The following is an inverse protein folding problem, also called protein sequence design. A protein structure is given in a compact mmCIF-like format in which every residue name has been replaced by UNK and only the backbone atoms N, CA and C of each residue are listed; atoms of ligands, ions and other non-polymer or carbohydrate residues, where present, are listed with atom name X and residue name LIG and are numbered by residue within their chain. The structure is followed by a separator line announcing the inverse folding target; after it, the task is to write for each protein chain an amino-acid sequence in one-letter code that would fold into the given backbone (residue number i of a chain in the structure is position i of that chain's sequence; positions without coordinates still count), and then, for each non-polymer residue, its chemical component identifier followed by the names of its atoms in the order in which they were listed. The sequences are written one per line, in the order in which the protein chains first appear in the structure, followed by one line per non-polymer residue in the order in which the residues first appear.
data_IF_794762887609
#
_entry.id   IF_794762887609
#
_cell.length_a   1.000
_cell.length_b   1.000
_cell.length_c   1.000
_cell.angle_alpha   90.00
_cell.angle_beta   90.00
_cell.angle_gamma   90.00
#
_symmetry.space_group_name_H-M   'P 1'
#
loop_
_entity.id
_entity.type
_entity.pdbx_description
1 polymer ?
#
# COMPACT_ATOMS: atom_id res chain seq x y z
N UNK A 1 -53.60 25.48 4.84
CA UNK A 1 -52.24 24.23 4.60
C UNK A 1 -51.01 24.82 5.60
N UNK A 2 -51.30 23.71 6.03
CA UNK A 2 -50.13 23.46 7.03
C UNK A 2 -49.37 22.36 6.78
N UNK A 3 -48.03 22.45 6.35
CA UNK A 3 -47.04 21.69 6.15
C UNK A 3 -46.61 20.28 7.09
N UNK A 4 -46.78 19.72 6.93
CA UNK A 4 -46.79 18.13 7.93
C UNK A 4 -45.89 17.43 7.06
N UNK A 5 -45.35 18.39 6.17
CA UNK A 5 -43.93 17.30 5.26
C UNK A 5 -42.66 17.49 5.29
N UNK A 6 -42.27 18.23 6.32
CA UNK A 6 -40.57 18.65 6.60
C UNK A 6 -39.42 18.08 8.00
N UNK A 7 -39.97 17.44 8.88
CA UNK A 7 -39.65 16.46 9.84
C UNK A 7 -39.23 15.11 9.18
N UNK A 8 -39.72 14.69 8.25
CA UNK A 8 -39.55 13.25 7.65
C UNK A 8 -38.26 13.13 6.98
N UNK A 9 -37.56 14.50 6.60
CA UNK A 9 -36.51 14.40 5.81
C UNK A 9 -35.38 14.28 6.62
N UNK A 10 -35.47 15.39 7.86
CA UNK A 10 -33.88 15.72 8.47
C UNK A 10 -33.44 13.96 9.20
N UNK A 11 -34.75 13.15 9.71
CA UNK A 11 -34.20 11.74 10.37
C UNK A 11 -33.38 10.22 9.54
N UNK A 12 -33.42 10.74 8.36
CA UNK A 12 -32.87 9.28 7.23
C UNK A 12 -31.26 9.52 7.14
N UNK A 13 -30.87 11.28 7.07
CA UNK A 13 -29.05 11.27 7.07
C UNK A 13 -28.52 11.21 8.15
N UNK A 14 -28.48 10.45 9.47
CA UNK A 14 -28.02 9.91 10.49
C UNK A 14 -26.90 9.38 9.44
N UNK A 15 -26.29 9.73 9.47
CA UNK A 15 -24.95 8.90 8.47
C UNK A 15 -24.72 7.53 9.39
N UNK A 16 -24.93 6.47 8.93
CA UNK A 16 -23.86 5.49 9.76
C UNK A 16 -22.67 5.57 8.84
N UNK A 17 -21.78 6.31 10.34
CA UNK A 17 -20.83 6.27 10.00
C UNK A 17 -20.77 4.69 11.13
N UNK A 18 -20.20 3.58 10.02
CA UNK A 18 -19.74 2.26 10.19
C UNK A 18 -18.36 2.79 10.75
N UNK A 19 -17.88 1.89 11.51
CA UNK A 19 -16.19 1.90 11.86
C UNK A 19 -15.70 2.11 10.59
N UNK A 20 -15.20 2.91 9.94
CA UNK A 20 -14.17 3.04 8.82
C UNK A 20 -13.27 2.01 9.47
N UNK A 21 -12.58 0.58 8.77
CA UNK A 21 -11.71 -0.16 9.57
C UNK A 21 -10.41 0.90 9.43
N UNK A 22 -10.16 1.48 10.43
CA UNK A 22 -8.59 2.23 10.21
C UNK A 22 -7.66 1.01 10.10
N UNK A 23 -7.49 0.31 8.68
CA UNK A 23 -5.81 -0.20 8.22
C UNK A 23 -4.89 0.59 8.76
N UNK A 24 -4.39 0.22 10.14
CA UNK A 24 -3.25 0.91 10.80
C UNK A 24 -2.21 1.31 9.29
N UNK A 25 -2.06 1.98 9.29
CA UNK A 25 -0.35 2.83 8.54
C UNK A 25 0.62 1.54 8.17
N UNK A 26 0.84 1.34 9.37
CA UNK A 26 1.91 -0.08 9.34
C UNK A 26 1.19 -1.08 8.85
N UNK A 27 0.03 -1.66 8.87
CA UNK A 27 -0.73 -2.47 8.34
C UNK A 27 -0.84 -2.33 6.74
N UNK A 28 -1.17 -1.21 6.37
CA UNK A 28 -0.88 -1.02 4.72
C UNK A 28 0.91 -1.25 4.89
N UNK A 29 1.68 -0.60 4.93
CA UNK A 29 2.99 -0.64 4.89
C UNK A 29 3.24 -2.33 4.46
N UNK A 30 3.05 -2.96 5.59
CA UNK A 30 3.17 -4.73 5.63
C UNK A 30 3.03 -4.75 4.21
N UNK A 31 1.74 -4.85 4.29
CA UNK A 31 0.95 -5.19 2.96
C UNK A 31 1.63 -4.84 1.38
N UNK A 32 1.95 -3.83 1.35
CA UNK A 32 2.80 -3.20 0.58
C UNK A 32 4.04 -3.79 -0.18
N UNK A 33 4.98 -3.91 1.55
CA UNK A 33 6.35 -4.85 1.45
C UNK A 33 5.85 -6.45 0.96
N UNK A 34 4.74 -7.25 1.42
CA UNK A 34 4.83 -8.53 0.73
C UNK A 34 4.20 -8.38 -0.59
N UNK A 35 3.69 -7.40 -0.96
CA UNK A 35 3.23 -6.99 -2.71
C UNK A 35 4.30 -7.05 -3.31
N UNK A 36 5.67 -6.14 -2.94
CA UNK A 36 6.76 -6.48 -3.26
C UNK A 36 7.60 -7.34 -3.61
N UNK A 37 7.82 -8.01 -2.61
CA UNK A 37 7.90 -9.52 -2.28
C UNK A 37 7.93 -9.97 -3.53
N UNK A 38 6.42 -10.47 -3.57
CA UNK A 38 6.11 -10.86 -4.75
C UNK A 38 6.24 -10.46 -5.69
N UNK A 39 6.14 -9.66 -6.18
CA UNK A 39 6.60 -8.89 -7.24
C UNK A 39 8.52 -9.52 -7.86
N UNK A 40 9.30 -8.92 -7.01
CA UNK A 40 10.34 -9.61 -6.88
C UNK A 40 10.69 -11.18 -7.20
N UNK A 41 9.93 -11.70 -6.80
CA UNK A 41 10.07 -13.06 -6.77
C UNK A 41 9.13 -13.73 -8.43
N UNK A 42 8.38 -13.29 -8.55
CA UNK A 42 7.82 -13.22 -9.93
C UNK A 42 8.71 -12.59 -11.43
N UNK A 43 9.43 -12.06 -10.61
CA UNK A 43 10.38 -11.56 -11.27
C UNK A 43 11.40 -12.51 -11.51
N UNK A 44 12.17 -12.91 -10.79
CA UNK A 44 12.82 -13.97 -10.41
C UNK A 44 12.83 -15.50 -11.30
N UNK A 45 11.64 -15.77 -11.50
CA UNK A 45 11.04 -16.58 -12.24
C UNK A 45 11.33 -16.01 -13.61
N UNK A 46 10.24 -15.62 -13.84
CA UNK A 46 10.65 -14.89 -15.36
C UNK A 46 12.17 -14.85 -16.29
N UNK A 47 12.87 -14.81 -15.21
CA UNK A 47 14.34 -14.28 -15.45
C UNK A 47 15.10 -15.80 -15.85
N UNK A 48 14.37 -16.80 -15.14
CA UNK A 48 14.97 -17.44 -15.04
C UNK A 48 14.39 -18.56 -16.37
N UNK A 49 13.14 -18.55 -16.38
CA UNK A 49 12.34 -19.10 -17.68
C UNK A 49 12.99 -18.44 -19.38
N UNK A 50 13.13 -17.12 -18.91
CA UNK A 50 14.04 -16.45 -19.93
C UNK A 50 15.18 -16.79 -20.42
N UNK A 51 16.26 -16.90 -18.94
CA UNK A 51 17.40 -17.85 -19.17
C UNK A 51 17.19 -19.25 -19.61
N UNK A 52 16.30 -20.14 -19.55
CA UNK A 52 16.25 -20.74 -19.78
C UNK A 52 15.80 -21.04 -21.66
N UNK A 53 15.89 -20.64 -22.31
CA UNK A 53 15.11 -19.70 -23.60
C UNK A 53 13.58 -20.21 -23.74
N UNK A 54 12.94 -20.30 -22.50
CA UNK A 54 10.99 -20.30 -22.39
C UNK A 54 10.36 -19.00 -22.73
N UNK A 55 11.18 -18.28 -22.64
CA UNK A 55 10.36 -16.88 -22.43
C UNK A 55 10.36 -15.77 -24.04
N UNK A 56 9.59 -15.28 -24.88
CA UNK A 56 9.76 -14.34 -25.65
C UNK A 56 10.18 -12.83 -25.32
N UNK A 57 9.61 -12.70 -24.41
CA UNK A 57 9.65 -11.30 -23.57
C UNK A 57 10.24 -10.79 -22.83
N UNK A 58 11.86 -10.79 -23.05
CA UNK A 58 13.32 -10.06 -21.89
C UNK A 58 13.10 -9.04 -21.42
N UNK A 59 12.36 -7.87 -22.17
CA UNK A 59 11.69 -6.04 -22.29
C UNK A 59 10.41 -6.30 -20.68
N UNK A 60 10.12 -7.32 -20.87
CA UNK A 60 8.80 -7.40 -19.49
C UNK A 60 9.81 -7.46 -18.49
N UNK A 61 10.58 -8.61 -18.31
CA UNK A 61 11.17 -9.35 -17.47
C UNK A 61 12.39 -7.97 -16.78
N UNK A 62 13.09 -7.57 -17.58
CA UNK A 62 13.78 -6.70 -17.67
C UNK A 62 12.58 -5.45 -16.96
N UNK A 63 11.41 -5.00 -17.49
CA UNK A 63 10.66 -3.23 -16.67
C UNK A 63 9.91 -4.28 -15.32
N UNK A 64 9.66 -5.68 -15.25
CA UNK A 64 9.38 -6.09 -14.15
C UNK A 64 10.25 -5.85 -12.57
N UNK A 65 11.55 -6.24 -12.72
CA UNK A 65 12.72 -6.28 -12.52
C UNK A 65 13.13 -4.84 -11.41
N UNK A 66 13.08 -3.82 -12.72
CA UNK A 66 13.24 -2.57 -12.16
C UNK A 66 12.36 -1.92 -11.65
N UNK A 67 10.84 -2.14 -11.84
CA UNK A 67 9.98 -1.92 -10.96
C UNK A 67 9.83 -2.67 -9.57
N UNK A 68 10.17 -3.86 -9.42
CA UNK A 68 10.57 -4.35 -8.01
C UNK A 68 11.77 -3.66 -7.37
N UNK A 69 12.63 -3.35 -8.30
CA UNK A 69 14.01 -2.54 -7.45
C UNK A 69 13.55 -1.17 -6.98
N UNK A 70 12.78 -0.42 -7.71
CA UNK A 70 12.66 0.58 -7.33
C UNK A 70 11.52 0.99 -6.60
N UNK A 71 10.37 -0.23 -6.36
CA UNK A 71 9.55 -0.71 -5.21
C UNK A 71 10.24 -0.92 -3.80
N UNK A 72 11.24 -1.52 -3.87
CA UNK A 72 11.89 -1.67 -2.75
C UNK A 72 12.83 -0.83 -2.20
N UNK A 73 13.93 0.21 -3.10
CA UNK A 73 14.21 1.39 -2.40
C UNK A 73 13.43 2.01 -2.10
N UNK A 74 12.30 2.27 -2.37
CA UNK A 74 11.30 3.15 -1.82
C UNK A 74 10.58 2.78 -0.40
N UNK A 75 10.44 1.22 -0.05
CA UNK A 75 9.85 1.02 1.31
C UNK A 75 10.94 0.88 2.04
N UNK A 76 12.43 0.89 1.79
CA UNK A 76 13.81 0.88 2.68
C UNK A 76 13.48 2.48 2.93
N UNK A 77 13.57 3.35 1.94
CA UNK A 77 13.33 5.03 2.79
C UNK A 77 12.70 4.92 3.55
N UNK A 78 11.20 4.68 3.54
CA UNK A 78 10.05 4.52 4.27
C UNK A 78 10.59 4.16 5.63
N UNK A 79 10.89 2.79 5.63
CA UNK A 79 11.40 2.40 7.02
C UNK A 79 12.40 2.86 7.85
N UNK A 80 13.65 3.98 6.82
CA UNK A 80 14.15 4.44 7.52
C UNK A 80 13.49 5.58 8.31
N UNK A 81 12.43 6.22 7.41
CA UNK A 81 12.21 7.65 7.86
C UNK A 81 10.77 7.55 8.86
N UNK A 82 10.29 6.50 8.90
CA UNK A 82 9.50 5.64 10.63
C UNK A 82 10.24 5.68 11.39
N UNK A 83 11.88 4.74 11.45
CA UNK A 83 12.31 4.53 12.21
C UNK A 83 13.00 6.04 12.88
N UNK A 84 13.61 6.77 11.96
CA UNK A 84 14.09 8.23 12.28
C UNK A 84 12.75 9.26 12.95
N UNK A 85 11.68 9.15 12.36
CA UNK A 85 10.17 9.61 13.28
C UNK A 85 10.19 9.05 14.39
N UNK A 86 10.21 7.78 15.02
CA UNK A 86 10.36 7.05 16.43
C UNK A 86 10.85 7.70 17.09
N UNK A 87 12.38 7.86 16.49
CA UNK A 87 13.49 8.52 17.40
C UNK A 87 13.22 10.14 18.11
N UNK A 88 12.74 10.54 16.56
CA UNK A 88 12.73 12.32 17.00
C UNK A 88 11.04 11.98 17.86
N UNK A 89 10.57 11.75 18.28
CA UNK A 89 9.22 11.39 19.28
C UNK A 89 10.21 11.44 20.61
N UNK A 90 10.53 10.33 20.60
CA UNK A 90 11.33 9.62 21.41
C UNK A 90 12.35 10.81 22.66
N UNK A 91 13.17 11.74 21.40
CA UNK A 91 13.74 12.87 21.66
C UNK A 91 13.19 14.33 22.52
N UNK A 92 11.64 14.55 22.04
CA UNK A 92 11.11 14.96 22.94
C UNK A 92 10.36 15.11 23.98
N UNK A 93 10.46 14.12 24.78
CA UNK A 93 10.20 13.54 26.20
C UNK A 93 11.20 13.74 27.13
N UNK A 94 12.66 14.06 26.68
CA UNK A 94 13.08 14.95 27.86
C UNK A 94 13.38 16.52 27.96
#
# INVERSE_FOLDING_TARGET
MRIENLDAIVSKEALSLAPAQQIGFADQLLAEANTVNQKMTVAASSLQDLAAGKASNIHHVMLALEDAKLSFQLLTQVRNKLLEGYQEVLRMQI
#
